data_IF_973896743876
#
_entry.id   IF_973896743876
#
_cell.length_a   1.000
_cell.length_b   1.000
_cell.length_c   1.000
_cell.angle_alpha   90.00
_cell.angle_beta   90.00
_cell.angle_gamma   90.00
#
_symmetry.space_group_name_H-M   'P 1'
#
loop_
_entity.id
_entity.type
_entity.pdbx_description
1 polymer ?
#
# COMPACT_ATOMS: atom_id res chain seq x y z
N UNK A 1 -4.97 -10.19 -5.70
CA UNK A 1 -3.41 -9.79 -6.49
C UNK A 1 -3.28 -8.97 -7.13
N UNK A 2 -4.54 -8.50 -8.18
CA UNK A 2 -4.29 -7.71 -9.35
C UNK A 2 -4.47 -6.33 -8.37
N UNK A 3 -5.61 -6.26 -7.65
CA UNK A 3 -5.85 -5.27 -6.77
C UNK A 3 -5.13 -4.22 -6.44
N UNK A 4 -4.28 -4.83 -5.47
CA UNK A 4 -3.09 -4.72 -4.72
C UNK A 4 -2.04 -3.75 -5.51
N UNK A 5 -1.35 -4.73 -6.79
CA UNK A 5 -0.95 -4.28 -7.57
C UNK A 5 -1.35 -2.88 -8.30
N UNK A 6 -2.56 -2.48 -8.23
CA UNK A 6 -3.02 -1.44 -9.00
C UNK A 6 -2.82 -0.50 -7.60
N UNK A 7 -3.01 -0.74 -6.15
CA UNK A 7 -3.18 0.21 -5.92
C UNK A 7 -1.47 1.13 -5.21
N UNK A 8 -0.84 -0.25 -5.63
CA UNK A 8 0.68 0.10 -5.28
C UNK A 8 1.16 0.86 -6.69
N UNK A 9 0.99 1.03 -7.84
CA UNK A 9 0.90 1.50 -9.42
C UNK A 9 0.54 3.10 -8.63
N UNK A 10 -0.96 3.17 -8.19
CA UNK A 10 -1.34 4.71 -7.89
C UNK A 10 -0.01 5.73 -7.15
N UNK A 11 0.64 4.79 -6.42
CA UNK A 11 1.21 5.53 -5.25
C UNK A 11 2.72 5.58 -5.42
N UNK A 12 3.23 4.57 -6.57
CA UNK A 12 4.73 4.48 -7.03
C UNK A 12 5.25 3.68 -6.44
N UNK A 13 5.07 2.55 -5.38
CA UNK A 13 5.46 2.17 -4.77
C UNK A 13 5.88 0.37 -5.20
N UNK A 14 7.27 0.37 -5.45
CA UNK A 14 7.33 -1.34 -6.04
C UNK A 14 7.17 -1.96 -5.86
N UNK A 15 6.79 -3.15 -6.43
CA UNK A 15 6.51 -4.46 -5.53
C UNK A 15 7.75 -5.23 -4.89
N UNK A 16 9.21 -4.84 -5.01
CA UNK A 16 10.06 -5.06 -4.03
C UNK A 16 10.06 -4.53 -2.75
N UNK A 17 9.46 -3.69 -3.11
CA UNK A 17 9.47 -2.59 -1.63
C UNK A 17 8.14 -3.31 -0.43
N UNK A 18 8.34 -4.07 0.37
CA UNK A 18 7.62 -4.47 1.30
C UNK A 18 6.26 -3.67 2.16
N UNK A 19 5.20 -4.22 2.21
CA UNK A 19 4.38 -3.60 2.93
C UNK A 19 4.16 -4.50 4.11
N UNK A 20 4.06 -3.34 5.57
CA UNK A 20 3.23 -4.32 6.69
C UNK A 20 1.97 -5.19 6.76
N UNK A 21 0.80 -4.70 6.00
CA UNK A 21 -0.92 -5.33 6.28
C UNK A 21 -1.44 -4.44 5.01
N UNK A 22 -2.22 -5.13 4.53
CA UNK A 22 -3.69 -5.56 3.89
C UNK A 22 -4.94 -5.99 4.60
N UNK A 23 -5.85 -5.13 4.48
CA UNK A 23 -7.32 -5.80 5.31
C UNK A 23 -8.43 -6.27 4.27
N UNK A 24 -9.05 -6.91 4.33
CA UNK A 24 -10.10 -7.95 3.66
C UNK A 24 -11.22 -7.63 4.76
N UNK A 25 -12.58 -7.23 4.08
CA UNK A 25 -13.71 -7.37 4.93
C UNK A 25 -14.62 -8.66 4.04
N UNK A 26 -14.58 -9.39 5.52
CA UNK A 26 -14.95 -10.63 5.19
C UNK A 26 -16.28 -11.15 6.11
N UNK A 27 -17.15 -11.26 6.04
CA UNK A 27 -18.23 -11.56 6.54
C UNK A 27 -19.02 -12.58 6.24
N UNK A 28 -18.68 -13.54 5.35
CA UNK A 28 -19.03 -15.06 4.94
C UNK A 28 -17.82 -15.84 5.71
N UNK A 29 -17.79 -16.91 6.07
CA UNK A 29 -17.41 -18.04 6.37
C UNK A 29 -16.53 -18.81 5.68
N UNK A 30 -17.10 -19.53 4.89
CA UNK A 30 -16.77 -19.70 3.57
C UNK A 30 -15.54 -19.19 2.53
N UNK A 31 -16.08 -17.95 2.42
CA UNK A 31 -14.82 -17.26 1.59
C UNK A 31 -13.64 -17.08 2.26
N UNK A 32 -14.02 -16.92 3.41
CA UNK A 32 -12.67 -16.11 4.51
C UNK A 32 -12.04 -17.70 4.86
N UNK A 33 -12.27 -19.00 4.61
CA UNK A 33 -11.57 -20.38 4.80
C UNK A 33 -10.64 -20.69 3.26
N UNK A 34 -11.35 -19.89 2.14
CA UNK A 34 -10.44 -20.45 1.11
C UNK A 34 -9.60 -19.20 0.90
N UNK A 35 -9.93 -18.05 1.65
CA UNK A 35 -9.05 -16.97 1.35
C UNK A 35 -7.47 -17.73 2.21
N UNK A 36 -7.79 -17.89 3.36
CA UNK A 36 -6.86 -18.33 4.12
C UNK A 36 -5.92 -19.45 4.12
N UNK A 37 -6.72 -20.19 2.93
CA UNK A 37 -5.75 -21.25 2.12
C UNK A 37 -4.93 -20.70 1.01
N UNK A 38 -5.43 -19.94 0.66
CA UNK A 38 -4.52 -18.99 -0.52
C UNK A 38 -3.24 -17.58 0.28
N UNK A 39 -3.33 -17.43 1.49
CA UNK A 39 -3.25 -16.36 2.25
C UNK A 39 -1.41 -16.36 2.00
N UNK A 40 -0.91 -17.45 1.89
CA UNK A 40 0.64 -17.36 1.88
C UNK A 40 1.44 -16.93 0.24
N UNK A 41 0.36 -17.64 -0.88
CA UNK A 41 0.53 -17.20 -1.69
C UNK A 41 0.48 -15.97 -2.46
N UNK A 42 -0.91 -15.13 -1.61
CA UNK A 42 -1.07 -13.95 -2.01
C UNK A 42 0.12 -12.99 -1.07
N UNK A 43 0.52 -12.99 0.09
CA UNK A 43 1.23 -12.64 0.58
C UNK A 43 2.48 -12.80 -0.10
N UNK A 44 2.67 -13.65 -0.76
CA UNK A 44 4.52 -13.42 -1.38
C UNK A 44 3.96 -13.06 -2.80
N UNK A 45 3.33 -12.63 -3.55
CA UNK A 45 2.97 -12.18 -4.97
C UNK A 45 2.88 -10.42 -4.72
N UNK A 46 2.34 -9.93 -3.54
CA UNK A 46 2.09 -8.96 -3.72
C UNK A 46 3.31 -7.84 -2.71
N UNK A 47 3.89 -8.97 -2.11
CA UNK A 47 4.84 -8.64 -1.27
C UNK A 47 4.29 -7.57 -0.24
N UNK A 48 3.37 -8.34 0.95
CA UNK A 48 2.72 -7.63 1.89
C UNK A 48 2.80 -9.03 3.40
N UNK A 49 3.58 -8.45 4.14
CA UNK A 49 3.21 -9.01 5.41
C UNK A 49 2.37 -9.87 6.01
N UNK A 50 1.03 -9.07 6.06
CA UNK A 50 0.01 -9.85 6.69
C UNK A 50 -1.40 -9.31 5.80
N UNK A 51 -2.05 -10.36 5.90
CA UNK A 51 -3.55 -9.97 5.53
C UNK A 51 -4.30 -10.39 7.03
N UNK A 52 -5.34 -8.95 7.32
CA UNK A 52 -5.85 -8.95 8.71
C UNK A 52 -7.37 -9.33 7.92
N UNK A 53 -8.30 -10.03 8.25
CA UNK A 53 -9.56 -10.14 8.10
C UNK A 53 -10.44 -9.49 8.75
N UNK A 54 -11.44 -8.70 8.19
CA UNK A 54 -12.27 -7.88 9.26
C UNK A 54 -13.84 -7.88 8.95
N UNK A 55 -14.55 -7.19 10.00
CA UNK A 55 -16.15 -7.91 9.66
C UNK A 55 -16.28 -6.51 8.77
N UNK A 56 -16.19 -5.37 8.65
CA UNK A 56 -16.82 -4.27 7.91
C UNK A 56 -16.06 -3.57 7.25
N UNK A 57 -16.07 -2.57 6.78
CA UNK A 57 -15.46 -1.53 5.77
C UNK A 57 -14.76 -0.08 7.33
N UNK A 58 -15.66 -0.44 8.20
CA UNK A 58 -15.21 0.87 9.50
C UNK A 58 -13.73 0.93 9.80
N UNK A 59 -13.00 1.98 9.81
CA UNK A 59 -11.73 2.21 10.02
C UNK A 59 -10.81 2.13 8.68
N UNK A 60 -11.69 1.33 7.33
CA UNK A 60 -10.57 1.50 6.41
C UNK A 60 -11.05 2.63 5.51
N UNK A 61 -12.13 3.24 5.23
CA UNK A 61 -12.56 4.34 4.80
C UNK A 61 -13.84 5.09 5.72
N UNK A 62 -13.58 6.31 5.28
CA UNK A 62 -14.57 7.46 5.97
C UNK A 62 -15.16 7.42 5.14
N UNK A 63 -16.29 7.81 5.85
CA UNK A 63 -17.66 8.28 4.90
C UNK A 63 -18.68 9.52 5.18
N UNK A 64 -18.36 10.41 4.09
CA UNK A 64 -18.24 11.91 4.10
C UNK A 64 -19.78 11.83 3.41
N UNK A 65 -20.70 12.72 3.61
CA UNK A 65 -22.23 12.59 3.66
C UNK A 65 -22.27 14.10 2.51
N UNK A 66 -23.08 14.43 1.65
CA UNK A 66 -23.12 15.73 1.16
C UNK A 66 -24.39 16.31 0.58
N UNK A 67 -25.39 17.40 0.69
CA UNK A 67 -26.34 17.37 0.25
C UNK A 67 -26.51 17.13 -0.95
N UNK A 68 -27.40 16.46 -1.90
CA UNK A 68 -27.92 17.39 -3.41
C UNK A 68 -28.62 18.11 -3.29
N UNK A 69 -27.73 19.34 -3.55
CA UNK A 69 -28.58 20.54 -3.80
C UNK A 69 -30.03 20.76 -4.61
N UNK A 70 -29.67 19.96 -5.64
CA UNK A 70 -30.82 20.00 -6.34
C UNK A 70 -32.33 19.21 -6.20
N UNK A 71 -32.19 18.05 -5.29
CA UNK A 71 -33.13 17.69 -4.64
C UNK A 71 -33.72 18.80 -3.45
N UNK A 72 -32.46 19.07 -2.53
CA UNK A 72 -33.09 19.44 -0.94
C UNK A 72 -33.39 20.78 -1.83
N UNK A 73 -33.06 21.91 -2.23
CA UNK A 73 -32.98 23.40 -2.78
C UNK A 73 -34.55 23.77 -2.37
N UNK A 74 -35.09 23.30 -3.40
CA UNK A 74 -36.70 23.49 -3.35
C UNK A 74 -37.65 23.36 -1.96
N UNK A 75 -36.83 22.25 -1.26
CA UNK A 75 -37.47 21.83 -0.06
C UNK A 75 -36.64 23.20 1.44
N UNK A 76 -35.71 23.20 1.17
CA UNK A 76 -34.92 23.89 2.61
C UNK A 76 -34.74 24.87 2.23
N UNK A 77 -34.55 26.06 0.98
CA UNK A 77 -34.26 26.81 0.46
C UNK A 77 -33.07 27.73 1.71
N UNK A 78 -33.05 28.67 2.13
CA UNK A 78 -32.55 29.59 2.94
C UNK A 78 -31.91 28.72 4.39
N UNK A 79 -32.44 27.51 4.05
CA UNK A 79 -31.97 26.42 5.64
C UNK A 79 -31.04 25.35 4.69
N UNK A 80 -30.73 25.62 4.02
CA UNK A 80 -29.44 24.76 3.11
C UNK A 80 -27.97 25.33 3.72
N UNK A 81 -27.63 25.94 4.38
CA UNK A 81 -26.88 26.21 5.31
C UNK A 81 -26.41 25.49 6.41
N UNK A 82 -27.74 25.49 7.04
CA UNK A 82 -27.74 24.14 8.32
C UNK A 82 -28.10 22.64 7.78
N UNK A 83 -28.37 22.75 6.94
CA UNK A 83 -28.36 21.13 6.38
C UNK A 83 -27.53 20.70 5.93
N UNK A 84 -26.56 21.70 5.27
CA UNK A 84 -25.06 21.12 4.78
C UNK A 84 -24.32 21.07 5.76
N UNK A 85 -24.19 22.09 7.21
CA UNK A 85 -23.76 21.99 8.11
C UNK A 85 -23.95 19.94 8.91
N UNK A 86 -25.52 20.10 9.39
CA UNK A 86 -25.76 18.86 9.78
C UNK A 86 -25.06 17.87 9.13
N UNK A 87 -25.59 17.85 8.12
CA UNK A 87 -24.83 16.45 7.21
C UNK A 87 -23.34 16.13 7.31
N UNK A 88 -23.16 17.51 7.33
CA UNK A 88 -21.16 17.06 7.31
C UNK A 88 -21.20 16.97 8.98
N UNK A 89 -21.61 17.34 9.94
CA UNK A 89 -21.66 16.80 11.51
C UNK A 89 -21.51 15.62 11.42
N UNK A 90 -22.12 14.89 10.61
CA UNK A 90 -22.96 12.88 11.31
C UNK A 90 -21.48 12.50 11.81
N UNK A 91 -21.64 11.16 12.38
CA UNK A 91 -20.69 10.89 12.65
C UNK A 91 -20.76 9.40 11.79
N UNK A 92 -19.72 8.55 11.90
CA UNK A 92 -19.83 7.19 10.90
C UNK A 92 -20.39 6.18 11.17
N UNK A 93 -21.03 6.11 12.13
CA UNK A 93 -22.26 5.37 12.96
C UNK A 93 -23.90 5.92 12.33
N UNK A 94 -23.95 7.21 11.94
CA UNK A 94 -25.37 7.86 11.56
C UNK A 94 -24.95 7.73 10.03
N UNK A 95 -23.91 8.14 9.45
CA UNK A 95 -23.52 7.60 7.90
C UNK A 95 -24.20 6.44 7.51
N UNK A 96 -23.95 5.56 8.42
CA UNK A 96 -23.81 4.12 8.24
C UNK A 96 -25.04 3.57 8.40
N UNK A 97 -25.77 4.18 9.47
CA UNK A 97 -27.33 3.49 9.86
C UNK A 97 -28.04 4.55 8.10
N UNK A 98 -27.59 5.36 8.13
CA UNK A 98 -28.42 5.85 7.29
C UNK A 98 -28.53 5.26 5.59
N UNK A 99 -27.72 4.50 5.09
CA UNK A 99 -26.94 4.11 4.53
C UNK A 99 -27.85 2.74 4.40
N UNK A 100 -28.32 2.04 5.73
CA UNK A 100 -29.05 0.94 5.67
C UNK A 100 -30.23 1.29 5.64
N UNK A 101 -31.15 1.97 6.58
CA UNK A 101 -32.12 2.54 6.77
C UNK A 101 -33.09 3.30 5.56
N UNK A 102 -32.14 3.81 4.71
CA UNK A 102 -32.32 4.07 3.48
C UNK A 102 -33.24 6.12 3.56
N UNK A 103 -33.36 6.31 4.88
CA UNK A 103 -33.59 7.39 5.43
C UNK A 103 -33.15 7.78 6.74
N UNK A 104 -33.13 8.92 6.89
CA UNK A 104 -32.76 10.05 7.94
C UNK A 104 -33.23 11.14 8.76
N UNK A 105 -33.59 11.08 9.70
CA UNK A 105 -34.63 12.46 10.25
C UNK A 105 -33.94 13.39 10.96
N UNK A 106 -33.65 14.10 9.80
CA UNK A 106 -32.93 16.07 10.41
C UNK A 106 -33.47 16.65 11.13
N UNK A 107 -32.94 16.92 12.45
CA UNK A 107 -33.64 17.95 13.09
C UNK A 107 -32.91 19.52 12.67
N UNK A 108 -34.03 20.63 12.65
CA UNK A 108 -33.53 21.77 12.18
C UNK A 108 -34.49 22.39 12.87
N UNK A 109 -33.94 23.77 13.50
CA UNK A 109 -34.57 24.68 14.02
C UNK A 109 -35.67 24.17 15.22
N UNK A 110 -35.42 23.05 15.45
CA UNK A 110 -36.97 22.37 15.94
C UNK A 110 -37.81 21.46 15.17
N UNK A 111 -38.11 21.46 13.81
CA UNK A 111 -38.52 20.96 12.53
C UNK A 111 -38.27 19.38 12.78
N UNK A 112 -38.73 18.45 12.56
CA UNK A 112 -37.87 17.44 12.26
C UNK A 112 -38.30 17.11 10.57
N UNK A 113 -37.42 17.10 9.67
CA UNK A 113 -37.09 16.61 8.26
C UNK A 113 -36.72 15.51 7.81
N UNK A 114 -37.67 14.29 7.03
CA UNK A 114 -37.27 13.16 6.54
C UNK A 114 -36.25 13.25 5.40
N UNK A 115 -34.69 12.94 5.01
CA UNK A 115 -33.59 12.70 3.52
C UNK A 115 -34.22 11.52 3.68
N UNK A 116 -34.13 11.46 2.26
CA UNK A 116 -33.66 9.78 1.60
C UNK A 116 -32.51 9.82 0.63
N UNK A 117 -31.91 8.31 0.52
CA UNK A 117 -30.85 8.21 0.20
C UNK A 117 -31.06 9.15 -1.51
N UNK A 118 -31.56 9.64 -1.99
CA UNK A 118 -31.27 10.14 -3.54
C UNK A 118 -31.19 12.04 -2.77
N UNK A 119 -31.59 12.29 -1.39
CA UNK A 119 -31.72 13.79 -1.05
C UNK A 119 -29.52 13.84 -0.80
N UNK A 120 -29.22 12.87 -1.28
CA UNK A 120 -27.61 12.92 -0.38
C UNK A 120 -26.53 12.06 -1.51
N UNK A 121 -25.13 12.59 -1.56
CA UNK A 121 -24.34 11.67 -1.71
C UNK A 121 -23.60 11.17 -0.63
N UNK A 122 -23.30 9.87 -0.70
CA UNK A 122 -22.65 9.37 0.02
C UNK A 122 -20.99 9.19 -0.31
N UNK A 123 -20.04 9.95 -0.37
CA UNK A 123 -18.57 9.57 -0.44
C UNK A 123 -17.65 8.62 0.55
N UNK A 124 -16.84 8.27 0.01
CA UNK A 124 -16.31 7.08 0.75
C UNK A 124 -14.60 7.39 0.42
N UNK A 125 -14.14 7.88 1.67
CA UNK A 125 -12.49 8.38 1.04
C UNK A 125 -11.45 7.57 2.08
N UNK A 126 -10.43 7.25 1.61
CA UNK A 126 -9.52 6.69 1.85
C UNK A 126 -9.04 7.47 3.30
N UNK A 127 -9.02 6.68 4.76
CA UNK A 127 -8.08 6.89 5.55
C UNK A 127 -6.81 7.49 5.31
N UNK A 128 -5.78 8.46 6.03
CA UNK A 128 -4.48 8.81 5.31
C UNK A 128 -3.69 7.36 5.95
N UNK A 129 -3.31 6.92 5.32
CA UNK A 129 -2.15 6.16 5.13
C UNK A 129 -2.72 4.57 4.52
N UNK A 130 -3.55 5.22 4.28
CA UNK A 130 -4.74 3.39 3.28
C UNK A 130 -5.07 4.22 1.92
N UNK A 131 -4.86 2.65 0.97
CA UNK A 131 -5.65 2.60 -0.23
C UNK A 131 -6.62 2.25 -0.36
N UNK A 132 -7.54 2.33 -0.68
CA UNK A 132 -8.76 1.35 -0.80
C UNK A 132 -9.35 0.92 -2.10
N UNK A 133 -9.36 -0.27 -3.01
CA UNK A 133 -9.44 -0.97 -4.07
C UNK A 133 -11.03 -1.34 -3.50
N UNK A 134 -11.78 -1.56 -5.00
CA UNK A 134 -13.43 -2.72 -4.68
C UNK A 134 -13.19 -2.85 -6.24
N UNK A 135 -13.74 -4.20 -6.25
CA UNK A 135 -14.06 -5.45 -7.34
C UNK A 135 -15.00 -6.02 -6.63
N UNK A 136 -16.80 -5.84 -7.35
CA UNK A 136 -17.40 -6.47 -6.98
C UNK A 136 -17.66 -6.41 -5.86
N UNK A 137 -18.03 -7.95 -5.26
CA UNK A 137 -18.10 -7.76 -3.99
C UNK A 137 -16.42 -8.03 -2.47
N UNK A 138 -15.97 -8.03 -3.24
CA UNK A 138 -14.41 -7.63 -2.52
C UNK A 138 -13.82 -6.59 -2.89
N UNK A 139 -13.42 -6.06 -1.59
CA UNK A 139 -12.78 -4.53 -1.33
C UNK A 139 -11.44 -5.62 -0.37
N UNK A 140 -9.98 -4.62 -0.71
CA UNK A 140 -8.96 -4.58 -0.50
C UNK A 140 -8.41 -3.03 0.17
N UNK A 141 -7.78 -2.82 1.42
CA UNK A 141 -7.50 -1.86 2.34
C UNK A 141 -5.74 -2.25 2.15
N UNK A 142 -4.67 -1.64 1.81
CA UNK A 142 -3.69 -2.01 1.56
C UNK A 142 -3.08 -0.68 2.33
N UNK A 143 -1.94 -0.84 3.70
CA UNK A 143 -1.22 0.07 4.37
C UNK A 143 0.25 0.50 3.42
N UNK A 144 -0.09 1.50 3.27
CA UNK A 144 1.21 2.51 3.00
C UNK A 144 2.12 2.61 3.05
N UNK A 145 2.12 3.00 4.42
CA UNK A 145 2.93 3.65 5.36
C UNK A 145 4.42 2.46 5.48
N UNK A 146 5.33 3.17 5.05
CA UNK A 146 6.47 2.17 4.89
C UNK A 146 7.37 2.58 6.12
N UNK A 147 7.68 1.75 6.91
CA UNK A 147 8.93 2.20 8.32
C UNK A 147 9.74 2.06 8.02
N UNK A 148 10.99 2.77 8.38
CA UNK A 148 12.32 2.32 8.48
C UNK A 148 12.79 0.96 7.98
N UNK A 149 12.48 0.15 8.78
CA UNK A 149 12.47 -1.27 8.76
C UNK A 149 12.26 -1.67 7.31
N UNK A 150 10.95 -1.58 6.93
CA UNK A 150 10.17 -2.14 5.61
C UNK A 150 11.26 -1.54 4.24
N UNK A 151 11.62 -0.14 4.78
CA UNK A 151 12.42 0.43 3.63
C UNK A 151 13.60 0.07 3.26
N UNK A 152 14.58 -0.89 4.47
CA UNK A 152 15.66 -1.44 4.38
C UNK A 152 15.83 -2.43 3.56
N UNK A 153 14.54 -3.07 4.13
CA UNK A 153 14.54 -4.37 3.47
C UNK A 153 13.80 -4.51 1.97
N UNK A 154 13.31 -3.54 1.51
CA UNK A 154 13.12 -3.03 0.47
C UNK A 154 14.59 -2.45 -0.82
N UNK A 155 15.34 -2.19 0.11
CA UNK A 155 16.55 -1.66 -0.61
C UNK A 155 17.67 -2.81 -0.45
N UNK A 156 17.44 -3.92 0.32
CA UNK A 156 18.28 -5.48 -0.07
C UNK A 156 17.43 -6.17 -0.92
N UNK A 157 16.37 -6.38 -1.45
CA UNK A 157 15.50 -7.16 -2.38
C UNK A 157 15.34 -5.65 -3.52
N UNK A 158 15.89 -4.66 -4.05
CA UNK A 158 16.53 -4.18 -5.01
C UNK A 158 17.74 -4.49 -5.13
N UNK A 159 18.76 -4.34 -4.37
CA UNK A 159 19.87 -4.82 -4.77
C UNK A 159 20.53 -6.70 -5.21
N UNK A 160 19.61 -7.32 -4.37
CA UNK A 160 19.72 -8.37 -4.84
C UNK A 160 18.98 -8.87 -6.50
N UNK A 161 18.15 -7.65 -6.38
CA UNK A 161 17.80 -8.00 -8.15
C UNK A 161 18.81 -7.16 -9.36
N UNK A 162 19.22 -5.78 -8.38
CA UNK A 162 20.78 -5.48 -9.11
C UNK A 162 21.49 -6.46 -9.52
N UNK A 163 22.16 -7.22 -8.72
CA UNK A 163 23.12 -8.00 -8.67
C UNK A 163 22.96 -9.57 -9.59
N UNK A 164 21.64 -10.07 -9.41
CA UNK A 164 21.27 -10.83 -9.90
C UNK A 164 21.19 -10.44 -11.54
N UNK A 165 20.82 -9.41 -12.05
CA UNK A 165 20.84 -8.40 -13.34
C UNK A 165 21.83 -8.76 -13.74
N UNK A 166 22.97 -8.07 -13.38
CA UNK A 166 24.57 -8.05 -13.59
C UNK A 166 25.06 -9.16 -13.75
N UNK A 167 24.78 -10.31 -12.83
CA UNK A 167 25.41 -11.60 -12.81
C UNK A 167 25.09 -12.06 -14.48
N UNK A 168 23.59 -11.93 -14.88
CA UNK A 168 23.31 -12.69 -16.34
C UNK A 168 24.01 -11.57 -17.08
N UNK A 169 23.75 -10.58 -16.87
CA UNK A 169 24.63 -9.44 -18.25
C UNK A 169 25.59 -9.98 -18.39
N UNK A 170 26.47 -10.33 -17.26
CA UNK A 170 27.98 -10.64 -17.60
C UNK A 170 28.18 -12.02 -17.83
N UNK A 171 27.15 -13.11 -17.89
CA UNK A 171 27.13 -14.19 -18.50
C UNK A 171 27.78 -14.98 -17.34
N UNK A 172 27.35 -14.78 -16.18
CA UNK A 172 27.68 -15.68 -15.25
C UNK A 172 26.07 -17.18 -15.18
N UNK A 173 27.23 -18.05 -14.92
CA UNK A 173 26.22 -19.65 -14.32
C UNK A 173 25.62 -19.46 -13.46
N UNK A 174 24.86 -20.09 -13.20
CA UNK A 174 23.56 -19.87 -11.94
C UNK A 174 24.48 -20.07 -10.72
N UNK A 175 25.27 -21.25 -10.43
CA UNK A 175 26.43 -21.65 -9.61
C UNK A 175 27.16 -21.32 -9.48
N UNK A 176 27.82 -19.91 -10.08
CA UNK A 176 28.95 -19.01 -9.71
C UNK A 176 28.84 -18.17 -8.44
N UNK A 177 29.86 -18.39 -7.96
CA UNK A 177 30.08 -17.52 -6.56
C UNK A 177 31.01 -16.21 -6.61
N UNK A 178 30.61 -14.95 -6.74
CA UNK A 178 30.96 -13.85 -6.09
C UNK A 178 31.03 -13.18 -5.35
N UNK A 179 32.33 -12.04 -5.66
CA UNK A 179 32.39 -10.79 -4.32
C UNK A 179 31.38 -9.82 -5.33
N UNK A 180 30.80 -9.02 -4.00
CA UNK A 180 30.42 -7.63 -4.26
C UNK A 180 31.09 -6.32 -3.63
N UNK A 181 31.40 -6.03 -3.95
CA UNK A 181 31.53 -4.27 -3.45
C UNK A 181 30.81 -3.02 -4.04
N UNK A 182 30.41 -2.45 -3.54
CA UNK A 182 29.31 -0.93 -3.35
C UNK A 182 29.85 -0.30 -2.52
N UNK A 183 29.54 0.97 -3.57
CA UNK A 183 29.74 1.76 -2.89
C UNK A 183 28.56 2.96 -1.90
N UNK A 184 29.74 3.23 -1.00
CA UNK A 184 28.91 3.91 0.22
C UNK A 184 28.04 4.50 0.24
N UNK A 185 26.59 4.75 0.31
CA UNK A 185 25.59 5.76 0.40
C UNK A 185 24.87 5.81 2.01
N UNK A 186 24.55 6.97 2.19
CA UNK A 186 24.16 7.25 3.43
C UNK A 186 22.68 6.25 3.77
N UNK A 187 21.86 6.07 2.81
CA UNK A 187 20.16 6.08 3.02
C UNK A 187 20.49 4.28 2.65
N UNK A 188 21.71 3.33 1.99
CA UNK A 188 21.39 2.24 2.32
C UNK A 188 22.51 1.18 2.56
N UNK A 189 23.70 2.06 3.25
CA UNK A 189 24.71 1.72 4.05
C UNK A 189 24.07 0.87 5.12
N UNK A 190 23.22 1.28 5.92
CA UNK A 190 22.48 0.54 7.18
C UNK A 190 21.81 -1.16 6.99
N UNK A 191 20.97 -0.86 5.40
CA UNK A 191 20.28 -1.86 5.18
C UNK A 191 21.19 -2.70 4.52
N UNK A 192 22.06 -2.58 3.54
CA UNK A 192 23.21 -3.35 3.49
C UNK A 192 23.91 -4.49 4.46
N UNK A 193 24.45 -3.51 5.71
CA UNK A 193 24.74 -4.23 7.08
C UNK A 193 23.85 -5.01 7.52
N UNK A 194 22.46 -4.69 8.13
CA UNK A 194 21.72 -5.22 8.11
C UNK A 194 21.08 -6.83 7.68
N UNK A 195 20.95 -6.35 6.23
CA UNK A 195 20.43 -7.80 5.64
C UNK A 195 21.61 -7.89 4.78
N UNK A 196 22.57 -8.39 5.12
CA UNK A 196 23.95 -8.73 4.11
C UNK A 196 23.88 -10.14 4.59
N UNK A 197 23.60 -11.38 5.42
CA UNK A 197 23.20 -12.45 4.91
C UNK A 197 22.14 -12.70 3.78
N UNK A 198 21.45 -11.81 3.85
CA UNK A 198 20.21 -12.42 3.15
C UNK A 198 20.50 -11.73 1.41
N UNK A 199 21.17 -11.06 1.21
CA UNK A 199 21.45 -10.89 0.08
C UNK A 199 22.69 -11.98 -0.68
N UNK A 200 23.88 -11.96 0.49
CA UNK A 200 24.53 -12.79 0.25
C UNK A 200 23.84 -14.43 -0.18
N UNK A 201 22.86 -15.05 0.53
CA UNK A 201 22.55 -16.31 0.69
C UNK A 201 21.66 -16.05 -1.19
N UNK A 202 20.83 -14.97 -1.15
CA UNK A 202 19.94 -14.63 -2.42
C UNK A 202 20.57 -14.30 -3.65
N UNK A 203 22.68 -13.92 -3.56
CA UNK A 203 23.37 -13.86 -4.98
C UNK A 203 24.11 -15.06 -5.01
N UNK A 204 24.32 -15.25 -4.06
CA UNK A 204 25.30 -16.55 -3.87
C UNK A 204 27.17 -15.46 -3.67
N UNK A 205 26.96 -14.59 -2.97
CA UNK A 205 27.93 -13.50 -2.72
C UNK A 205 28.49 -14.10 -1.41
N UNK A 206 30.14 -14.48 -1.50
CA UNK A 206 31.00 -15.21 -0.73
C UNK A 206 31.51 -13.73 0.65
N UNK A 207 31.13 -12.91 -0.08
CA UNK A 207 32.08 -11.48 -0.39
C UNK A 207 31.10 -10.02 -0.28
N UNK A 208 30.53 -9.45 0.62
CA UNK A 208 30.02 -8.20 -0.02
C UNK A 208 30.79 -7.10 1.16
N UNK A 209 30.81 -6.07 0.58
CA UNK A 209 31.90 -4.90 0.90
C UNK A 209 31.30 -3.33 0.51
N UNK A 210 31.70 -2.30 1.75
CA UNK A 210 31.55 -1.11 0.92
C UNK A 210 32.52 -0.45 0.67
N UNK A 211 32.73 0.01 -0.46
CA UNK A 211 33.89 1.09 -0.27
C UNK A 211 33.20 2.70 -0.52
N UNK A 212 34.39 3.60 0.02
CA UNK A 212 33.93 5.36 -0.82
C UNK A 212 33.99 5.41 -1.96
N UNK A 213 35.16 4.92 -3.04
CA UNK A 213 34.82 5.26 -4.16
C UNK A 213 35.09 3.98 -5.30
N UNK A 214 34.84 3.59 -5.94
CA UNK A 214 35.00 2.29 -6.95
C UNK A 214 35.96 2.46 -8.02
N UNK A 215 37.17 1.35 -8.49
CA UNK A 215 37.84 1.87 -9.57
C UNK A 215 38.11 0.64 -10.11
N UNK A 216 37.99 0.51 -11.87
CA UNK A 216 38.34 -0.41 -12.63
C UNK A 216 37.06 -0.15 -13.77
N UNK A 217 37.48 -1.39 -14.78
CA UNK A 217 36.51 -1.42 -15.84
C UNK A 217 34.88 -1.97 -15.72
N UNK A 218 34.68 -2.59 -14.39
CA UNK A 218 33.71 -3.50 -14.65
C UNK A 218 32.80 -2.78 -13.88
N UNK A 219 32.72 -1.81 -13.34
CA UNK A 219 31.69 -0.41 -12.25
C UNK A 219 30.87 -0.74 -13.53
N UNK A 220 29.35 -0.68 -12.22
CA UNK A 220 28.03 -1.05 -13.00
C UNK A 220 27.36 0.40 -12.11
N UNK A 221 26.67 1.28 -12.79
CA UNK A 221 25.86 2.18 -11.76
C UNK A 221 24.15 1.47 -11.93
N UNK A 222 24.08 1.30 -10.62
CA UNK A 222 22.22 0.81 -10.66
C UNK A 222 21.65 1.85 -10.11
N UNK A 223 20.64 1.94 -10.60
CA UNK A 223 19.47 2.70 -9.38
C UNK A 223 18.75 1.55 -8.49
N UNK A 224 18.46 2.02 -7.16
CA UNK A 224 17.91 1.75 -6.05
C UNK A 224 16.32 2.19 -5.68
N UNK A 225 16.19 3.75 -6.09
CA UNK A 225 15.07 4.43 -5.77
C UNK A 225 15.39 5.39 -6.58
N UNK A 226 14.12 6.30 -7.14
CA UNK A 226 14.00 7.39 -8.05
C UNK A 226 15.21 8.09 -8.04
N UNK A 227 15.64 8.40 -7.01
CA UNK A 227 16.44 9.54 -6.80
C UNK A 227 17.93 9.02 -6.06
N UNK A 228 17.75 7.99 -6.17
CA UNK A 228 19.23 7.24 -5.58
C UNK A 228 19.70 6.45 -6.69
N UNK A 229 20.88 6.33 -6.54
CA UNK A 229 21.64 5.72 -7.61
C UNK A 229 22.99 5.65 -7.20
N UNK A 230 23.40 4.28 -6.83
CA UNK A 230 24.98 3.89 -6.22
C UNK A 230 26.71 2.87 -7.14
N UNK A 231 27.24 2.94 -7.47
CA UNK A 231 28.04 1.99 -8.09
C UNK A 231 28.06 0.94 -7.24
N UNK A 232 28.29 -0.10 -8.49
CA UNK A 232 28.79 -1.63 -7.89
C UNK A 232 29.40 -2.34 -8.43
N UNK A 233 30.36 -3.00 -8.06
CA UNK A 233 30.92 -3.86 -8.61
C UNK A 233 31.16 -5.30 -8.36
N UNK A 234 30.34 -6.39 -9.09
CA UNK A 234 30.27 -7.87 -9.30
C UNK A 234 31.29 -8.56 -10.06
N UNK A 235 32.14 -9.39 -9.20
CA UNK A 235 33.14 -10.28 -9.78
C UNK A 235 32.77 -11.86 -9.37
N UNK A 236 33.54 -12.52 -10.20
CA UNK A 236 33.50 -14.21 -9.93
C UNK A 236 35.02 -14.77 -9.30
N UNK A 237 34.58 -15.16 -8.55
CA UNK A 237 35.71 -15.78 -7.83
C UNK A 237 36.06 -16.84 -8.28
#
# INVERSE_FOLDING_TARGET
SSMVLGLRRKVNIKVRQPLNRMMIPVTDSMFREQLEAVKPLVLNEVNVKEIEFIHDTAGILVKKIKPNFKALGPRFGKQMKEVNSALRNMEQEEIAAFEKEGSFELKLNGETASLALEDVEIISEDIPGWLVANEGNLTVALDIHISEELRQEGVARELVNRIQNIRKESGFEVTDRIEVTIERHELINEAIGKHRKYIGAQTLAEQISLADSLEGNSIKRIDIDDDVYIHIQVTRV
#
